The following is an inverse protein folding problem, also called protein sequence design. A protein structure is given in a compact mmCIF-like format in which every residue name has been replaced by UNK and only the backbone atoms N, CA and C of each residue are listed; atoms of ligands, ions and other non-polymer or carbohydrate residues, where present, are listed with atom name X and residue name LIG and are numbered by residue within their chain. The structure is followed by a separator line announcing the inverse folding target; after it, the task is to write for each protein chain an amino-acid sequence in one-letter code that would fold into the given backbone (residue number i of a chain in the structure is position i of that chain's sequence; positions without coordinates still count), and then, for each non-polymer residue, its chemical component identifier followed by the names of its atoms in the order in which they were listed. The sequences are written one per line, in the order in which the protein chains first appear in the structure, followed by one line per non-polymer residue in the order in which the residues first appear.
data_IF_385205994695
#
_entry.id   IF_385205994695
#
_cell.length_a   1.000
_cell.length_b   1.000
_cell.length_c   1.000
_cell.angle_alpha   90.00
_cell.angle_beta   90.00
_cell.angle_gamma   90.00
#
_symmetry.space_group_name_H-M   'P 1'
#
loop_
_entity.id
_entity.type
_entity.pdbx_description
1 polymer ?
#
# COMPACT_ATOMS: atom_id res chain seq x y z
N UNK A 1 36.34 7.98 -52.96
CA UNK A 1 35.16 8.68 -52.32
C UNK A 1 35.09 8.60 -51.26
N UNK A 2 35.26 9.70 -50.17
CA UNK A 2 35.30 9.13 -48.88
C UNK A 2 33.97 9.09 -48.10
N UNK A 3 34.23 8.06 -47.44
CA UNK A 3 32.87 7.41 -46.84
C UNK A 3 33.00 8.04 -44.99
N UNK A 4 32.26 9.36 -44.72
CA UNK A 4 31.77 9.81 -43.41
C UNK A 4 30.88 9.04 -42.33
N UNK A 5 31.67 8.63 -41.35
CA UNK A 5 31.08 7.81 -40.26
C UNK A 5 31.21 8.92 -38.98
N UNK A 6 29.84 8.96 -38.61
CA UNK A 6 29.66 9.62 -37.43
C UNK A 6 30.59 9.06 -36.06
N UNK A 7 30.83 9.90 -35.39
CA UNK A 7 31.99 9.24 -34.47
C UNK A 7 30.73 9.04 -33.15
N UNK A 8 30.53 8.02 -32.64
CA UNK A 8 30.50 7.49 -31.26
C UNK A 8 30.00 7.84 -30.29
N UNK A 9 29.59 8.79 -29.22
CA UNK A 9 30.17 9.08 -28.10
C UNK A 9 30.51 8.02 -27.27
N UNK A 10 31.63 8.55 -26.51
CA UNK A 10 32.01 7.70 -25.23
C UNK A 10 31.20 7.33 -24.25
N UNK A 11 30.79 6.09 -23.59
CA UNK A 11 30.33 5.73 -22.73
C UNK A 11 30.58 6.20 -21.61
N UNK A 12 31.61 6.62 -21.36
CA UNK A 12 31.95 7.73 -20.04
C UNK A 12 31.21 8.99 -20.38
N UNK A 13 30.78 9.72 -21.12
CA UNK A 13 30.17 10.97 -21.28
C UNK A 13 29.06 10.62 -21.09
N UNK A 14 28.19 9.53 -21.90
CA UNK A 14 26.89 9.35 -21.26
C UNK A 14 26.51 9.31 -19.43
N UNK A 15 27.33 8.23 -19.08
CA UNK A 15 27.46 8.65 -17.61
C UNK A 15 27.68 9.70 -16.68
N UNK A 16 28.46 10.82 -17.23
CA UNK A 16 28.55 11.98 -16.91
C UNK A 16 27.20 12.40 -16.91
N UNK A 17 26.61 12.67 -17.89
CA UNK A 17 25.18 13.51 -18.22
C UNK A 17 24.17 12.84 -17.46
N UNK A 18 24.13 11.81 -16.93
CA UNK A 18 23.14 11.32 -15.79
C UNK A 18 23.59 11.76 -14.57
N UNK A 19 24.63 12.05 -13.94
CA UNK A 19 24.33 12.79 -12.65
C UNK A 19 24.34 13.95 -12.90
N UNK A 20 23.97 14.70 -13.87
CA UNK A 20 23.07 16.23 -14.11
C UNK A 20 22.29 16.58 -14.02
N UNK A 21 20.94 15.54 -13.67
CA UNK A 21 19.54 15.50 -13.65
C UNK A 21 18.98 15.98 -12.01
N UNK A 22 19.71 15.70 -10.73
CA UNK A 22 19.39 15.98 -9.27
C UNK A 22 18.95 17.39 -9.40
N UNK A 23 18.27 17.98 -9.75
CA UNK A 23 17.31 19.42 -9.34
C UNK A 23 15.97 19.51 -9.15
N UNK A 24 15.43 18.68 -9.98
CA UNK A 24 13.40 18.64 -10.38
C UNK A 24 12.86 17.70 -9.94
N UNK A 25 13.22 16.90 -9.06
CA UNK A 25 12.79 15.59 -8.32
C UNK A 25 12.22 15.76 -6.44
N UNK A 26 12.21 16.96 -5.95
CA UNK A 26 11.88 17.28 -4.81
C UNK A 26 10.38 16.89 -4.41
N UNK A 27 9.64 17.21 -5.20
CA UNK A 27 8.51 17.02 -5.23
C UNK A 27 7.59 15.43 -5.26
N UNK A 28 8.63 14.85 -5.73
CA UNK A 28 8.22 13.31 -5.75
C UNK A 28 8.57 12.07 -4.21
N UNK A 29 9.23 13.38 -3.15
CA UNK A 29 9.39 12.25 -2.34
C UNK A 29 8.34 12.58 -1.16
N UNK A 30 7.31 13.56 -0.99
CA UNK A 30 6.54 13.66 -0.29
C UNK A 30 5.26 12.23 -0.32
N UNK A 31 5.28 11.90 -2.03
CA UNK A 31 4.31 10.66 -1.79
C UNK A 31 4.68 9.35 -1.50
N UNK A 32 5.98 9.39 -0.73
CA UNK A 32 6.29 7.86 -0.15
C UNK A 32 6.41 7.90 1.46
N UNK A 33 6.25 8.76 1.89
CA UNK A 33 5.89 9.42 3.10
C UNK A 33 4.56 9.46 4.22
N UNK A 34 3.14 8.78 3.01
CA UNK A 34 2.06 8.52 3.23
C UNK A 34 2.32 7.08 4.13
N UNK A 35 1.89 7.22 5.29
CA UNK A 35 2.06 6.07 6.25
C UNK A 35 0.99 4.78 5.27
N UNK A 36 1.57 3.69 4.76
CA UNK A 36 0.06 2.75 4.24
C UNK A 36 -0.15 2.24 5.75
N UNK A 37 -1.41 2.85 6.01
CA UNK A 37 -2.16 1.91 7.32
C UNK A 37 -2.27 0.42 7.07
N UNK A 38 -1.66 -0.44 7.21
CA UNK A 38 -2.12 -1.56 6.60
C UNK A 38 -2.96 -2.17 7.44
N UNK A 39 -4.49 -1.94 7.19
CA UNK A 39 -5.84 -2.58 7.74
C UNK A 39 -5.80 -4.25 8.06
N UNK A 40 -4.57 -4.71 7.59
CA UNK A 40 -4.47 -5.90 7.23
C UNK A 40 -4.23 -7.16 9.17
N UNK A 41 -4.24 -6.17 9.94
CA UNK A 41 -3.47 -6.59 11.51
C UNK A 41 -5.18 -6.83 11.75
N UNK A 42 -4.75 -7.85 12.76
CA UNK A 42 -6.35 -8.46 13.78
C UNK A 42 -6.43 -7.58 14.97
N UNK A 43 -8.00 -7.37 14.83
CA UNK A 43 -8.02 -5.79 16.18
C UNK A 43 -7.40 -6.30 17.25
N UNK A 44 -7.14 -5.53 18.30
CA UNK A 44 -6.87 -5.81 19.62
C UNK A 44 -8.31 -5.48 20.14
N UNK A 45 -8.14 -5.92 21.56
CA UNK A 45 -8.84 -6.13 22.39
C UNK A 45 -9.63 -4.74 22.64
N UNK A 46 -8.82 -3.84 22.89
CA UNK A 46 -8.72 -1.93 22.70
C UNK A 46 -9.09 -1.79 22.06
N UNK A 47 -9.05 -2.17 20.90
CA UNK A 47 -9.38 -1.37 19.47
C UNK A 47 -11.30 -1.85 19.53
N UNK A 48 -10.97 -3.27 19.36
CA UNK A 48 -13.07 -3.27 19.07
C UNK A 48 -13.73 -2.37 20.06
N UNK A 49 -13.04 -3.07 21.27
CA UNK A 49 -14.13 -1.93 22.65
C UNK A 49 -14.02 -0.16 22.45
N UNK A 50 -13.27 0.07 21.94
CA UNK A 50 -13.13 1.52 21.16
C UNK A 50 -14.52 1.43 20.17
N UNK A 51 -14.65 0.80 19.47
CA UNK A 51 -15.84 0.72 18.34
C UNK A 51 -16.67 0.69 18.87
N UNK A 52 -17.76 1.89 18.06
CA UNK A 52 -19.11 2.11 18.43
C UNK A 52 -20.08 1.24 17.20
N UNK A 53 -21.18 0.63 17.72
CA UNK A 53 -21.79 0.43 16.67
C UNK A 53 -22.19 1.20 15.06
N UNK A 54 -21.90 2.38 15.08
CA UNK A 54 -21.83 2.78 13.96
C UNK A 54 -20.99 2.50 12.96
N UNK A 55 -19.73 3.21 13.51
CA UNK A 55 -18.33 2.66 13.17
C UNK A 55 -18.20 1.39 12.43
N UNK A 56 -18.87 0.30 13.17
CA UNK A 56 -18.72 -1.15 12.91
C UNK A 56 -19.87 -0.98 10.99
N UNK A 57 -21.38 -0.18 11.28
CA UNK A 57 -21.25 -0.26 10.19
C UNK A 57 -21.16 0.40 8.90
N UNK A 58 -19.92 1.56 9.35
CA UNK A 58 -19.45 2.08 8.21
C UNK A 58 -18.36 1.49 7.55
N UNK A 59 -17.54 0.77 8.31
CA UNK A 59 -16.74 -0.23 8.23
C UNK A 59 -17.23 -1.18 7.48
N UNK A 60 -17.89 -1.63 7.43
CA UNK A 60 -19.02 -2.73 6.51
C UNK A 60 -19.29 -2.49 5.13
N UNK A 61 -19.47 -0.68 5.10
CA UNK A 61 -20.30 -0.37 3.86
C UNK A 61 -19.00 -0.22 2.80
N UNK A 62 -17.51 0.69 4.05
CA UNK A 62 -16.67 0.53 3.27
C UNK A 62 -15.61 -0.34 2.09
N UNK A 63 -16.13 -1.67 3.12
CA UNK A 63 -16.18 -3.21 2.80
C UNK A 63 -16.29 -3.50 1.49
N UNK A 64 -17.77 -3.43 1.33
CA UNK A 64 -18.80 -3.46 0.54
C UNK A 64 -18.60 -3.28 -0.46
N UNK A 65 -18.11 -1.94 -0.60
CA UNK A 65 -17.85 -0.61 -1.54
C UNK A 65 -16.84 -0.91 -2.35
N UNK A 66 -15.58 -1.61 -1.49
CA UNK A 66 -14.23 -2.17 -2.46
C UNK A 66 -14.33 -2.88 -3.01
N UNK A 67 -14.90 -4.19 -2.46
CA UNK A 67 -15.42 -5.69 -3.03
C UNK A 67 -16.14 -5.55 -4.81
N UNK A 68 -17.40 -4.59 -4.42
CA UNK A 68 -18.04 -4.23 -5.59
C UNK A 68 -17.31 -3.56 -6.62
N UNK A 69 -15.82 -2.67 -6.35
CA UNK A 69 -15.34 -2.09 -7.29
C UNK A 69 -14.07 -3.15 -7.75
N UNK A 70 -13.88 -4.16 -7.37
CA UNK A 70 -12.96 -4.88 -7.51
C UNK A 70 -11.71 -4.37 -7.21
N UNK A 71 -11.69 -3.70 -5.78
CA UNK A 71 -10.37 -3.27 -5.58
C UNK A 71 -9.98 -3.70 -3.90
N UNK A 72 -9.61 -4.82 -3.76
CA UNK A 72 -9.32 -5.54 -2.24
C UNK A 72 -8.42 -5.20 -1.56
N UNK A 73 -8.74 -5.36 -0.43
CA UNK A 73 -7.72 -4.32 0.67
C UNK A 73 -5.93 -5.64 0.72
N UNK A 74 -5.26 -5.09 0.08
CA UNK A 74 -3.85 -5.88 0.82
C UNK A 74 -4.05 -7.10 2.23
N UNK A 75 -4.16 -8.02 2.27
CA UNK A 75 -3.60 -8.27 3.83
C UNK A 75 -2.23 -9.37 3.86
N UNK A 76 -2.03 -9.15 5.11
CA UNK A 76 -0.81 -10.18 5.55
C UNK A 76 -1.15 -10.74 6.62
N UNK A 77 -1.72 -12.27 5.77
CA UNK A 77 -2.22 -13.12 6.58
C UNK A 77 -1.09 -13.72 7.63
N UNK A 78 -0.21 -14.11 7.28
CA UNK A 78 1.02 -14.89 8.20
C UNK A 78 0.87 -13.58 9.57
N UNK A 79 1.21 -11.92 9.50
CA UNK A 79 1.01 -11.33 10.69
C UNK A 79 -0.32 -11.61 11.44
N UNK A 80 -1.25 -11.12 10.40
CA UNK A 80 -2.74 -11.70 11.26
C UNK A 80 -2.62 -13.12 12.16
N UNK A 81 -1.78 -13.73 11.40
CA UNK A 81 -2.25 -15.45 11.82
C UNK A 81 -1.43 -15.41 13.73
N UNK A 82 -0.07 -14.54 13.61
CA UNK A 82 0.53 -14.29 14.56
C UNK A 82 -0.29 -13.72 15.70
N UNK A 83 -0.73 -12.78 15.23
CA UNK A 83 -1.58 -11.44 16.43
C UNK A 83 -2.42 -11.82 16.68
N UNK A 84 -3.56 -12.97 16.15
CA UNK A 84 -4.06 -14.12 16.81
C UNK A 84 -4.15 -15.08 17.16
N UNK A 85 -3.20 -15.03 18.08
CA UNK A 85 -2.61 -16.83 18.52
C UNK A 85 -3.12 -16.48 20.19
N UNK A 86 -3.20 -15.45 20.69
CA UNK A 86 -3.67 -14.94 22.43
C UNK A 86 -5.23 -14.80 22.37
N UNK A 87 -5.67 -14.88 20.84
CA UNK A 87 -7.19 -14.55 20.91
C UNK A 87 -7.65 -13.67 19.30
N UNK A 88 -8.84 -13.76 19.68
CA UNK A 88 -9.74 -13.13 18.56
C UNK A 88 -10.35 -12.16 18.97
N UNK A 89 -10.57 -11.07 18.46
CA UNK A 89 -11.22 -9.49 18.88
C UNK A 89 -12.42 -9.12 17.50
N UNK A 90 -13.28 -9.55 17.32
CA UNK A 90 -14.30 -9.15 15.62
C UNK A 90 -14.93 -8.04 16.36
N UNK A 91 -14.94 -7.51 14.90
CA UNK A 91 -15.67 -6.48 15.10
C UNK A 91 -17.43 -6.29 15.45
N UNK A 92 -17.43 -7.64 14.74
CA UNK A 92 -18.97 -8.37 14.61
C UNK A 92 -19.20 -9.70 14.21
N UNK A 93 -20.54 -10.19 14.69
CA UNK A 93 -20.84 -11.16 14.21
C UNK A 93 -21.52 -11.47 12.81
N UNK A 94 -21.71 -12.27 11.95
CA UNK A 94 -22.51 -12.37 11.05
C UNK A 94 -23.90 -13.23 10.73
N UNK A 95 -24.62 -13.48 10.50
CA UNK A 95 -25.71 -14.21 10.82
C UNK A 95 -26.42 -14.44 9.42
N UNK A 96 -25.82 -15.33 8.60
CA UNK A 96 -25.89 -15.45 7.04
C UNK A 96 -26.33 -16.82 6.64
N UNK A 97 -26.87 -16.79 5.55
CA UNK A 97 -27.06 -18.59 4.85
C UNK A 97 -25.94 -18.83 4.82
N UNK A 98 -25.72 -20.35 4.29
CA UNK A 98 -24.68 -21.11 4.36
C UNK A 98 -24.83 -21.42 2.44
#
# INVERSE_FOLDING_TARGET
MEQNQPAQPSRRAILKQTLAVSALSVTGLAALSVPTISFAASLSKEERDGMTPDAVIEHFKQGNLRFRENRPAKHDYLAQKRNSIAGQYPAAVILSCI
#
